data_IF_821266892860
#
_entry.id   IF_821266892860
#
_cell.length_a   1.000
_cell.length_b   1.000
_cell.length_c   1.000
_cell.angle_alpha   90.00
_cell.angle_beta   90.00
_cell.angle_gamma   90.00
#
_symmetry.space_group_name_H-M   'P 1'
#
loop_
_entity.id
_entity.type
_entity.pdbx_description
1 polymer ?
#
# COMPACT_ATOMS: atom_id res chain seq x y z
N UNK A 1 3.51 0.96 14.77
CA UNK A 1 4.37 0.72 13.70
C UNK A 1 3.62 -0.53 12.74
N UNK A 2 3.29 -0.54 11.45
CA UNK A 2 2.77 -1.59 10.61
C UNK A 2 4.01 -2.91 10.83
N UNK A 3 2.79 -3.82 10.48
CA UNK A 3 3.01 -5.10 10.70
C UNK A 3 2.49 -5.60 9.51
N UNK A 4 3.63 -6.62 9.13
CA UNK A 4 3.27 -7.44 7.99
C UNK A 4 3.25 -8.84 8.64
N UNK A 5 2.27 -9.86 8.22
CA UNK A 5 2.33 -10.96 8.30
C UNK A 5 2.70 -11.99 6.84
N UNK A 6 3.82 -12.59 7.28
CA UNK A 6 3.93 -12.91 5.07
C UNK A 6 3.55 -14.77 5.96
N UNK A 7 2.44 -15.28 5.14
CA UNK A 7 2.14 -16.76 5.07
C UNK A 7 1.49 -17.37 4.21
N UNK A 8 1.61 -18.48 3.50
CA UNK A 8 3.00 -19.76 4.23
C UNK A 8 4.23 -18.88 3.75
N UNK A 9 5.48 -19.63 3.52
CA UNK A 9 6.86 -19.64 3.07
C UNK A 9 6.47 -19.81 1.10
N UNK A 10 7.28 -19.69 0.10
CA UNK A 10 7.15 -19.34 -1.12
C UNK A 10 7.75 -21.14 -1.57
N UNK A 11 8.70 -21.51 -0.23
CA UNK A 11 9.42 -22.71 -0.80
C UNK A 11 10.26 -22.85 0.52
N UNK A 12 9.75 -24.45 0.74
CA UNK A 12 10.74 -25.23 1.79
C UNK A 12 11.08 -26.66 1.21
N UNK A 13 12.12 -26.98 1.95
CA UNK A 13 12.34 -28.28 1.78
C UNK A 13 13.45 -29.07 2.73
N UNK A 14 13.28 -30.51 2.89
CA UNK A 14 14.54 -31.22 4.21
C UNK A 14 15.01 -31.31 2.88
N UNK A 15 16.45 -31.65 4.31
CA UNK A 15 17.73 -31.71 3.23
C UNK A 15 18.01 -32.97 4.12
N UNK A 16 18.48 -34.33 3.89
CA UNK A 16 18.58 -35.55 4.83
C UNK A 16 20.12 -36.26 4.32
N UNK A 17 20.96 -36.83 5.07
CA UNK A 17 22.08 -37.57 4.75
C UNK A 17 21.86 -38.68 4.74
N UNK A 18 20.72 -39.37 5.15
CA UNK A 18 20.36 -40.70 5.11
C UNK A 18 20.09 -41.08 3.49
N UNK A 19 19.18 -40.39 3.09
CA UNK A 19 18.67 -40.23 1.64
C UNK A 19 19.32 -39.00 0.35
N UNK A 20 20.51 -38.92 0.68
CA UNK A 20 20.81 -37.84 0.18
C UNK A 20 20.62 -37.36 -1.68
N UNK A 21 19.90 -37.99 -2.13
CA UNK A 21 19.23 -37.92 -3.61
C UNK A 21 18.01 -37.65 -3.47
N UNK A 22 17.28 -37.66 -2.28
CA UNK A 22 15.98 -37.50 -2.16
C UNK A 22 15.67 -36.33 -1.93
N UNK A 23 14.09 -35.65 -2.75
CA UNK A 23 13.92 -34.42 -2.53
C UNK A 23 12.21 -34.59 -1.66
N UNK A 24 12.53 -33.83 -0.55
CA UNK A 24 10.73 -34.05 -0.17
C UNK A 24 10.30 -32.63 0.02
N UNK A 25 10.23 -31.82 -1.28
CA UNK A 25 9.67 -30.36 -1.52
C UNK A 25 8.28 -29.99 -1.02
N UNK A 26 7.46 -30.89 -1.71
CA UNK A 26 5.89 -31.77 -1.34
C UNK A 26 5.58 -32.17 -0.11
N UNK A 27 6.73 -32.29 0.47
CA UNK A 27 6.73 -32.74 2.27
C UNK A 27 6.10 -32.13 2.82
N UNK A 28 4.56 -32.47 3.81
CA UNK A 28 3.86 -31.76 4.56
C UNK A 28 4.69 -31.25 6.14
N UNK A 29 5.80 -32.07 6.26
CA UNK A 29 6.76 -32.38 7.09
C UNK A 29 8.27 -32.26 7.15
N UNK A 30 8.82 -31.16 7.32
CA UNK A 30 10.22 -31.03 7.60
C UNK A 30 11.15 -31.22 8.65
N UNK A 31 12.68 -32.24 8.76
CA UNK A 31 12.85 -32.52 10.10
C UNK A 31 14.78 -31.45 9.58
N UNK A 32 14.67 -31.09 11.25
CA UNK A 32 16.22 -30.84 11.31
C UNK A 32 16.55 -31.34 12.80
N UNK A 33 18.06 -31.60 12.32
CA UNK A 33 19.04 -31.46 13.53
C UNK A 33 19.69 -33.26 13.32
N UNK A 34 19.81 -33.86 14.39
CA UNK A 34 20.95 -35.38 14.11
C UNK A 34 20.06 -36.42 14.83
N UNK A 35 20.02 -36.84 14.47
CA UNK A 35 19.27 -38.36 14.35
C UNK A 35 20.44 -39.67 14.97
N UNK A 36 19.59 -40.71 15.56
CA UNK A 36 20.43 -41.70 16.08
C UNK A 36 21.20 -42.35 15.65
N UNK A 37 21.18 -42.82 14.08
CA UNK A 37 21.68 -43.90 13.28
C UNK A 37 23.03 -42.43 12.69
N UNK A 38 23.25 -41.36 13.34
CA UNK A 38 24.19 -40.49 12.98
C UNK A 38 23.60 -39.47 11.28
N UNK A 39 22.82 -39.72 11.28
CA UNK A 39 21.71 -39.06 10.01
C UNK A 39 21.83 -37.50 10.41
N UNK A 40 22.27 -36.15 9.60
CA UNK A 40 21.86 -35.15 9.47
C UNK A 40 20.24 -34.77 8.72
N UNK A 41 19.74 -33.60 9.60
CA UNK A 41 18.61 -32.98 8.43
C UNK A 41 18.77 -31.97 9.11
N UNK A 42 18.29 -31.03 7.93
CA UNK A 42 18.61 -29.82 7.60
C UNK A 42 17.32 -29.24 7.24
N UNK A 43 16.62 -27.96 6.99
CA UNK A 43 15.72 -27.18 6.58
C UNK A 43 15.99 -26.34 5.59
N UNK A 44 15.66 -26.43 4.22
CA UNK A 44 15.48 -24.60 3.75
C UNK A 44 14.38 -23.98 3.90
N UNK A 45 14.18 -22.63 3.55
CA UNK A 45 12.69 -22.51 3.77
C UNK A 45 12.90 -20.77 3.05
N UNK A 46 11.90 -20.18 2.18
CA UNK A 46 12.20 -19.12 1.45
C UNK A 46 10.60 -18.39 1.82
N UNK A 47 10.62 -16.87 2.14
CA UNK A 47 9.91 -15.79 2.19
C UNK A 47 9.71 -14.67 1.09
N UNK A 48 8.68 -14.43 0.62
CA UNK A 48 8.04 -13.54 -0.29
C UNK A 48 8.60 -11.99 0.26
N UNK A 49 9.26 -11.47 0.15
CA UNK A 49 9.05 -9.88 0.84
C UNK A 49 8.77 -8.41 -0.11
N UNK A 50 8.23 -9.16 -1.19
CA UNK A 50 7.28 -8.35 -2.13
C UNK A 50 6.19 -7.48 -1.52
N UNK A 51 5.50 -7.41 -0.30
CA UNK A 51 4.67 -7.24 0.39
C UNK A 51 5.03 -5.57 0.71
N UNK A 52 6.57 -5.35 0.94
CA UNK A 52 7.15 -4.39 2.19
C UNK A 52 7.57 -3.14 1.46
N UNK A 53 6.64 -3.36 0.13
CA UNK A 53 7.21 -1.77 -0.98
C UNK A 53 6.85 -0.59 -0.05
N UNK A 54 7.27 0.70 -0.13
CA UNK A 54 7.71 1.97 0.08
C UNK A 54 7.93 2.28 1.34
N UNK A 55 8.44 1.11 2.05
CA UNK A 55 8.70 0.96 3.10
C UNK A 55 10.14 1.46 3.57
N UNK A 56 10.64 2.38 4.38
CA UNK A 56 12.03 3.16 4.83
C UNK A 56 12.77 2.04 5.97
N UNK A 57 12.28 1.41 6.76
CA UNK A 57 13.33 0.76 7.32
C UNK A 57 12.28 -0.32 8.03
N UNK A 58 12.82 -1.91 8.38
CA UNK A 58 12.50 -3.09 9.06
C UNK A 58 13.34 -2.97 10.34
N UNK A 59 11.93 -2.68 11.40
CA UNK A 59 12.40 -2.57 12.63
C UNK A 59 12.39 -3.70 13.52
N UNK A 60 11.63 -5.39 13.20
CA UNK A 60 11.75 -6.11 13.65
C UNK A 60 11.40 -7.41 12.46
N UNK A 61 12.16 -8.71 12.32
CA UNK A 61 11.81 -9.72 11.65
C UNK A 61 11.85 -11.07 12.46
N UNK A 62 10.50 -11.86 12.75
CA UNK A 62 10.44 -12.54 13.42
C UNK A 62 10.12 -13.94 12.65
N UNK A 63 10.88 -15.22 12.19
CA UNK A 63 10.65 -16.01 11.70
C UNK A 63 9.78 -16.82 12.47
N UNK A 64 8.41 -17.54 12.72
CA UNK A 64 7.60 -18.15 13.43
C UNK A 64 7.35 -19.90 12.86
N UNK A 65 8.17 -20.75 13.24
CA UNK A 65 7.95 -22.58 12.66
C UNK A 65 6.81 -23.21 13.78
N UNK A 66 6.30 -24.06 13.63
CA UNK A 66 5.63 -25.07 14.59
C UNK A 66 6.22 -26.68 14.64
N UNK A 67 7.11 -26.77 15.42
CA UNK A 67 6.91 -27.95 16.23
C UNK A 67 6.05 -29.31 16.53
N UNK A 68 5.98 -30.07 14.96
CA UNK A 68 4.98 -30.98 15.40
C UNK A 68 5.11 -32.30 15.89
N UNK A 69 6.93 -32.53 16.00
CA UNK A 69 6.91 -33.86 17.05
C UNK A 69 8.36 -33.54 17.12
N UNK A 70 8.62 -34.43 18.45
CA UNK A 70 10.22 -34.46 19.62
C UNK A 70 10.57 -36.08 19.42
N UNK A 71 11.39 -35.79 18.86
CA UNK A 71 12.45 -37.40 19.01
C UNK A 71 12.23 -38.06 20.03
N UNK A 72 13.51 -37.42 20.93
CA UNK A 72 13.57 -37.18 22.21
C UNK A 72 13.27 -35.95 23.20
N UNK A 73 12.11 -35.73 24.30
CA UNK A 73 11.86 -34.26 24.88
C UNK A 73 13.47 -34.33 25.87
N UNK A 74 14.01 -35.70 26.03
CA UNK A 74 15.30 -35.12 26.83
C UNK A 74 16.53 -34.27 26.06
N UNK A 75 16.31 -34.35 24.47
CA UNK A 75 17.80 -33.74 23.99
C UNK A 75 16.74 -32.40 23.41
N UNK A 76 17.02 -31.34 24.03
CA UNK A 76 17.11 -30.40 23.08
C UNK A 76 18.08 -29.85 21.65
N UNK A 77 17.18 -29.14 20.58
CA UNK A 77 17.69 -28.87 19.61
C UNK A 77 18.08 -27.52 19.68
N UNK A 78 19.48 -26.90 19.44
CA UNK A 78 19.55 -25.54 19.30
C UNK A 78 19.52 -25.03 17.59
N UNK A 79 18.55 -24.80 17.16
CA UNK A 79 18.22 -24.33 15.68
C UNK A 79 18.81 -22.99 15.31
N UNK A 80 19.66 -22.41 14.16
CA UNK A 80 19.99 -21.68 13.99
C UNK A 80 19.57 -21.26 12.44
N UNK A 81 19.08 -20.29 11.97
CA UNK A 81 18.78 -19.68 10.42
C UNK A 81 20.12 -19.38 10.14
N UNK A 82 20.26 -20.04 9.03
CA UNK A 82 21.53 -19.35 8.10
C UNK A 82 21.05 -18.88 6.60
N UNK A 83 21.92 -17.87 6.39
CA UNK A 83 21.49 -17.17 5.24
C UNK A 83 21.65 -18.25 3.58
N UNK A 84 20.75 -18.20 3.10
CA UNK A 84 21.42 -18.85 1.84
C UNK A 84 21.77 -18.34 0.84
N UNK A 85 23.21 -18.45 0.24
CA UNK A 85 23.75 -17.45 -0.87
C UNK A 85 23.85 -17.70 -2.17
N UNK A 86 22.90 -18.99 -2.56
CA UNK A 86 22.75 -19.86 -3.59
C UNK A 86 21.20 -20.02 -4.01
N UNK A 87 20.98 -19.60 -5.21
CA UNK A 87 19.29 -20.12 -5.64
C UNK A 87 18.92 -21.42 -5.48
N UNK A 88 17.69 -21.92 -5.28
CA UNK A 88 17.40 -23.30 -5.31
C UNK A 88 15.89 -23.75 -5.95
N UNK A 89 15.91 -24.78 -6.39
CA UNK A 89 14.28 -24.84 -6.73
C UNK A 89 13.76 -25.88 -5.81
N UNK A 90 13.00 -25.97 -5.09
CA UNK A 90 12.31 -26.33 -4.27
C UNK A 90 11.89 -28.07 -4.46
N UNK A 91 11.44 -28.21 -6.18
CA UNK A 91 11.33 -29.70 -6.43
C UNK A 91 12.21 -30.38 -6.98
N UNK A 92 13.58 -29.76 -6.55
CA UNK A 92 15.22 -30.35 -7.52
C UNK A 92 15.98 -30.57 -6.05
N UNK A 93 15.77 -30.20 -5.04
CA UNK A 93 16.98 -29.68 -4.24
C UNK A 93 16.99 -31.27 -3.30
N UNK A 94 18.25 -31.36 -3.01
CA UNK A 94 18.66 -32.49 -2.52
C UNK A 94 19.79 -32.45 -1.14
N UNK A 95 20.25 -33.46 -0.57
CA UNK A 95 21.21 -32.96 0.56
C UNK A 95 22.16 -32.84 -0.52
N UNK A 96 22.78 -33.51 -1.50
CA UNK A 96 24.18 -33.89 -2.47
C UNK A 96 23.66 -32.34 -3.58
N UNK A 97 22.52 -31.81 -3.18
CA UNK A 97 22.31 -30.46 -4.58
C UNK A 97 22.46 -29.45 -3.16
N UNK A 98 22.53 -29.58 -1.95
CA UNK A 98 22.26 -28.47 -1.27
C UNK A 98 22.73 -26.88 -1.55
N UNK A 99 22.32 -25.99 -1.31
CA UNK A 99 22.67 -24.36 -1.57
C UNK A 99 23.56 -23.91 -0.86
N UNK A 100 24.93 -23.25 -1.14
CA UNK A 100 25.99 -22.99 -0.17
C UNK A 100 24.93 -21.63 1.25
N UNK A 101 25.93 -22.00 2.02
CA UNK A 101 25.16 -20.75 3.12
C UNK A 101 26.32 -20.03 3.64
N UNK A 102 25.57 -18.87 4.39
CA UNK A 102 26.86 -18.35 5.08
C UNK A 102 27.14 -18.29 6.37
N UNK A 103 28.19 -18.99 7.11
CA UNK A 103 27.83 -19.22 7.85
C UNK A 103 27.91 -17.86 9.77
N UNK A 104 28.59 -16.99 8.93
CA UNK A 104 28.66 -15.74 9.70
C UNK A 104 27.01 -14.40 9.49
N UNK A 105 26.63 -14.73 8.27
CA UNK A 105 25.53 -14.64 8.08
C UNK A 105 24.36 -15.08 9.02
N UNK A 106 23.13 -15.08 9.96
CA UNK A 106 22.44 -15.56 10.66
C UNK A 106 21.55 -14.94 11.66
N UNK A 107 20.47 -15.25 11.71
CA UNK A 107 19.50 -15.25 13.02
C UNK A 107 19.60 -15.40 14.08
N UNK A 108 18.92 -15.30 15.18
CA UNK A 108 18.75 -15.58 16.30
C UNK A 108 19.16 -17.22 16.46
N UNK A 109 20.00 -17.85 17.56
CA UNK A 109 19.87 -19.50 17.74
C UNK A 109 18.44 -19.63 19.17
N UNK A 110 17.30 -20.45 18.70
CA UNK A 110 16.68 -21.24 19.43
C UNK A 110 16.63 -22.60 20.18
N UNK A 111 16.52 -22.46 21.08
CA UNK A 111 16.45 -23.99 22.09
C UNK A 111 15.32 -24.65 21.57
N UNK A 112 14.72 -25.59 20.85
CA UNK A 112 13.39 -26.28 20.30
C UNK A 112 13.79 -27.75 21.82
N UNK A 113 12.88 -28.00 22.39
CA UNK A 113 12.35 -29.20 23.71
C UNK A 113 11.28 -29.63 23.16
N UNK A 114 10.18 -28.92 23.28
CA UNK A 114 8.76 -29.85 23.34
C UNK A 114 8.44 -29.30 21.88
N UNK A 115 6.86 -30.00 21.31
CA UNK A 115 5.91 -29.57 20.44
C UNK A 115 5.49 -27.89 20.68
N UNK A 116 5.06 -27.50 19.58
CA UNK A 116 4.35 -25.92 19.45
C UNK A 116 5.24 -24.61 19.23
N UNK A 117 4.86 -23.82 19.37
CA UNK A 117 5.74 -22.68 18.36
C UNK A 117 6.75 -22.33 18.59
N UNK A 118 8.05 -21.92 17.89
CA UNK A 118 9.10 -21.64 17.95
C UNK A 118 9.63 -20.17 17.36
N UNK A 119 10.24 -19.57 17.59
CA UNK A 119 10.41 -18.32 17.02
C UNK A 119 12.16 -17.78 16.99
N UNK A 120 12.41 -16.96 15.81
CA UNK A 120 13.64 -16.91 16.01
C UNK A 120 13.79 -15.48 15.25
N UNK A 121 15.14 -14.13 16.13
CA UNK A 121 14.60 -12.87 15.37
C UNK A 121 15.87 -12.72 14.23
N UNK A 122 15.46 -12.55 13.05
CA UNK A 122 15.84 -12.81 11.52
C UNK A 122 16.09 -11.16 11.09
N UNK A 123 15.74 -9.97 12.13
CA UNK A 123 15.84 -8.62 11.55
C UNK A 123 17.03 -8.55 10.92
N UNK A 124 18.10 -8.76 11.19
CA UNK A 124 19.64 -8.30 10.48
C UNK A 124 19.26 -9.30 8.92
N UNK A 125 18.69 -10.24 8.92
CA UNK A 125 18.66 -11.20 7.22
C UNK A 125 17.74 -10.36 6.65
N UNK A 126 16.37 -9.63 7.41
CA UNK A 126 15.26 -9.40 6.28
C UNK A 126 15.86 -7.93 5.80
N UNK A 127 16.40 -7.40 7.01
CA UNK A 127 16.84 -5.85 6.92
C UNK A 127 17.92 -5.79 5.64
N UNK A 128 18.86 -6.99 5.37
CA UNK A 128 19.48 -6.71 4.43
C UNK A 128 19.42 -7.33 3.01
N UNK A 129 18.28 -8.15 2.81
CA UNK A 129 17.44 -8.61 1.77
C UNK A 129 16.74 -7.36 1.58
N UNK A 130 15.39 -6.93 2.13
CA UNK A 130 14.82 -5.79 2.05
C UNK A 130 15.53 -4.39 1.13
N UNK A 131 16.84 -4.04 1.55
CA UNK A 131 17.93 -3.01 1.33
C UNK A 131 18.62 -3.54 -0.09
N UNK A 132 18.39 -4.67 -0.43
CA UNK A 132 18.91 -5.11 -1.67
C UNK A 132 20.90 -5.14 -1.29
N UNK A 133 20.95 -5.38 -0.18
CA UNK A 133 22.31 -5.77 -0.01
C UNK A 133 22.58 -6.56 -0.35
N UNK A 134 22.04 -7.83 0.22
CA UNK A 134 22.06 -9.51 -0.35
C UNK A 134 20.49 -9.90 -1.01
N UNK A 135 20.79 -10.85 -2.48
CA UNK A 135 19.66 -11.38 -2.82
C UNK A 135 18.87 -12.26 -1.72
N UNK A 136 17.31 -11.85 -1.78
CA UNK A 136 16.68 -12.93 -0.65
C UNK A 136 16.71 -14.65 -1.19
N UNK A 137 17.44 -15.61 -0.82
CA UNK A 137 17.23 -17.00 -1.69
C UNK A 137 17.20 -17.73 -0.32
N UNK A 138 16.12 -17.19 1.11
CA UNK A 138 15.48 -17.80 2.31
C UNK A 138 17.19 -17.76 3.27
N UNK A 139 16.83 -19.05 3.99
CA UNK A 139 17.26 -19.81 4.93
C UNK A 139 17.94 -21.20 5.46
N UNK A 140 18.37 -21.61 5.72
CA UNK A 140 19.00 -22.96 6.13
C UNK A 140 19.04 -23.30 7.26
N UNK A 141 18.02 -23.70 8.32
CA UNK A 141 17.76 -24.34 9.60
C UNK A 141 18.48 -25.43 9.77
N UNK A 142 19.86 -24.93 10.91
CA UNK A 142 21.02 -26.20 10.90
C UNK A 142 20.69 -25.68 12.30
N UNK A 143 21.40 -27.09 13.49
CA UNK A 143 21.52 -27.53 14.66
C UNK A 143 23.54 -27.46 14.08
N UNK A 144 23.77 -27.84 15.18
CA UNK A 144 25.38 -28.25 15.80
C UNK A 144 25.96 -29.40 15.41
N UNK A 145 24.55 -30.71 14.98
CA UNK A 145 24.80 -32.05 15.05
C UNK A 145 25.22 -33.07 15.26
N UNK A 146 25.87 -32.55 16.92
CA UNK A 146 26.67 -33.10 17.41
C UNK A 146 26.19 -34.35 18.05
N UNK A 147 24.58 -34.22 18.83
CA UNK A 147 24.03 -34.95 19.56
C UNK A 147 23.12 -36.14 18.77
N UNK A 148 22.90 -37.29 19.18
CA UNK A 148 22.14 -37.68 18.42
C UNK A 148 20.60 -38.08 19.29
N UNK A 149 19.68 -38.06 18.88
CA UNK A 149 17.50 -37.67 18.92
C UNK A 149 17.97 -36.29 18.70
N UNK A 150 18.94 -34.93 18.84
CA UNK A 150 17.96 -33.59 18.65
C UNK A 150 17.40 -33.08 17.86
N UNK A 151 16.53 -34.46 16.81
CA UNK A 151 15.69 -33.89 15.64
C UNK A 151 14.64 -33.42 16.67
N UNK A 152 14.16 -32.96 15.47
CA UNK A 152 12.61 -31.97 15.68
C UNK A 152 11.86 -31.94 14.29
N UNK A 153 10.81 -32.36 14.68
CA UNK A 153 10.00 -31.79 12.79
C UNK A 153 9.10 -30.68 12.79
N UNK A 154 9.34 -30.03 11.99
CA UNK A 154 8.55 -28.72 11.49
C UNK A 154 7.66 -29.02 10.73
N UNK A 155 6.29 -28.57 10.51
CA UNK A 155 5.40 -28.16 9.49
C UNK A 155 5.80 -27.70 8.46
N UNK A 156 5.72 -27.56 6.89
CA UNK A 156 6.08 -27.13 6.13
C UNK A 156 4.61 -26.18 5.40
N UNK A 157 4.89 -24.93 4.36
CA UNK A 157 4.02 -24.68 3.67
C UNK A 157 2.83 -25.61 2.93
N UNK A 158 3.16 -27.01 3.01
CA UNK A 158 2.21 -27.98 2.44
C UNK A 158 1.62 -28.23 3.49
N UNK A 159 1.13 -28.22 4.34
CA UNK A 159 0.08 -28.32 5.70
C UNK A 159 -1.29 -28.38 5.18
N UNK A 160 -2.12 -29.32 4.65
CA UNK A 160 -3.28 -28.51 3.85
C UNK A 160 -4.55 -29.07 5.27
N UNK A 161 -4.22 -29.72 6.48
CA UNK A 161 -5.16 -30.32 7.51
C UNK A 161 -5.27 -28.89 8.16
N UNK A 162 -4.15 -28.29 8.66
CA UNK A 162 -4.03 -27.27 9.44
C UNK A 162 -3.73 -25.91 9.12
N UNK A 163 -3.86 -25.40 7.92
CA UNK A 163 -2.88 -24.05 7.34
C UNK A 163 -2.41 -23.00 8.69
N UNK A 164 -3.50 -23.01 9.54
CA UNK A 164 -2.74 -21.95 10.34
C UNK A 164 -1.48 -22.29 11.18
N UNK A 165 -0.97 -23.51 11.17
CA UNK A 165 0.34 -24.02 11.49
C UNK A 165 1.24 -23.82 10.76
N UNK A 166 1.27 -23.74 9.30
CA UNK A 166 2.72 -23.55 8.38
C UNK A 166 3.46 -22.05 9.19
N UNK A 167 4.89 -22.37 8.32
CA UNK A 167 5.26 -21.42 8.83
C UNK A 167 5.33 -19.82 8.13
N UNK A 168 5.00 -18.84 9.40
CA UNK A 168 4.95 -17.35 8.80
C UNK A 168 6.11 -16.39 9.28
N UNK A 169 6.25 -15.35 9.03
CA UNK A 169 7.78 -13.92 8.71
C UNK A 169 6.74 -13.23 9.15
N UNK A 170 6.79 -12.60 10.80
CA UNK A 170 6.47 -11.36 10.76
C UNK A 170 7.67 -10.05 11.23
N UNK A 171 6.84 -8.89 10.45
CA UNK A 171 8.31 -7.98 9.94
C UNK A 171 6.89 -6.93 10.62
N UNK A 172 8.10 -6.01 10.92
CA UNK A 172 7.80 -4.81 11.75
C UNK A 172 8.36 -4.06 11.36
N UNK A 173 7.81 -2.43 11.04
CA UNK A 173 8.25 -1.73 9.51
C UNK A 173 7.97 -0.38 9.91
N UNK A 174 8.85 0.86 9.30
CA UNK A 174 8.28 2.00 9.24
C UNK A 174 8.41 2.65 7.46
N UNK A 175 6.82 2.93 7.25
CA UNK A 175 7.00 3.24 5.88
C UNK A 175 7.45 4.89 5.68
N UNK A 176 7.61 5.79 4.33
CA UNK A 176 7.73 6.58 4.23
C UNK A 176 6.00 7.06 3.72
N UNK A 177 5.66 8.28 4.49
CA UNK A 177 4.93 8.61 3.92
C UNK A 177 4.75 9.45 2.25
N UNK A 178 4.18 8.97 1.34
CA UNK A 178 4.15 9.39 0.23
C UNK A 178 3.51 10.62 0.44
N UNK A 179 3.95 12.24 0.66
CA UNK A 179 3.58 13.02 0.24
C UNK A 179 2.59 13.35 -1.17
N UNK A 180 1.18 13.30 -0.87
CA UNK A 180 0.46 13.73 -1.78
C UNK A 180 0.36 15.25 -2.04
N UNK A 181 1.10 15.93 -2.60
CA UNK A 181 0.58 17.35 -2.96
C UNK A 181 -0.74 17.30 -3.77
N UNK A 182 -2.01 17.83 -3.61
CA UNK A 182 -3.00 17.92 -4.10
C UNK A 182 -2.71 18.78 -5.21
N UNK A 183 -3.24 18.41 -6.54
CA UNK A 183 -3.23 19.39 -7.43
C UNK A 183 -4.29 20.00 -7.69
N UNK A 184 -4.15 21.44 -7.75
CA UNK A 184 -5.25 22.54 -8.27
C UNK A 184 -6.79 21.66 -9.08
N UNK A 185 -7.42 21.62 -8.52
CA UNK A 185 -8.52 21.23 -9.32
C UNK A 185 -9.48 22.29 -9.40
N UNK A 186 -10.22 22.20 -10.89
CA UNK A 186 -11.50 23.07 -11.36
C UNK A 186 -12.79 22.88 -11.47
N UNK A 187 -13.33 23.40 -10.58
CA UNK A 187 -14.78 22.93 -10.82
C UNK A 187 -15.68 23.59 -12.09
N UNK A 188 -16.51 23.32 -12.87
CA UNK A 188 -16.92 24.33 -13.63
C UNK A 188 -18.61 23.70 -13.88
N UNK A 189 -19.31 25.09 -13.48
CA UNK A 189 -21.31 24.83 -13.05
C UNK A 189 -21.82 25.77 -14.41
N UNK A 190 -22.23 25.65 -15.51
CA UNK A 190 -22.68 26.44 -16.46
C UNK A 190 -24.42 26.56 -16.45
N UNK A 191 -24.75 27.74 -16.60
CA UNK A 191 -26.26 28.29 -16.91
C UNK A 191 -26.40 28.80 -18.43
N UNK A 192 -27.77 28.95 -18.76
CA UNK A 192 -27.79 29.68 -19.83
C UNK A 192 -28.94 30.31 -19.57
N UNK A 193 -29.24 31.22 -19.71
CA UNK A 193 -30.14 32.69 -19.38
C UNK A 193 -30.70 33.56 -20.69
N UNK A 194 -31.75 33.87 -20.91
CA UNK A 194 -32.61 34.91 -21.68
C UNK A 194 -33.06 36.29 -21.12
N UNK A 195 -32.24 37.28 -21.31
CA UNK A 195 -32.42 38.20 -21.02
C UNK A 195 -34.14 38.96 -20.97
N UNK A 196 -34.19 39.79 -19.99
CA UNK A 196 -35.64 40.45 -20.21
C UNK A 196 -35.43 42.47 -19.42
N UNK A 197 -36.19 43.07 -19.60
CA UNK A 197 -36.36 44.12 -19.02
C UNK A 197 -35.95 44.60 -17.70
N UNK A 198 -36.43 43.70 -17.36
CA UNK A 198 -36.54 43.33 -16.08
C UNK A 198 -35.52 42.85 -15.36
N UNK A 199 -34.43 42.92 -13.99
CA UNK A 199 -33.34 42.24 -13.99
C UNK A 199 -33.72 41.57 -13.25
N UNK A 200 -33.41 40.46 -13.95
CA UNK A 200 -33.19 38.62 -13.19
C UNK A 200 -31.70 37.79 -13.15
N UNK A 201 -32.01 37.23 -12.41
CA UNK A 201 -30.52 36.28 -11.47
C UNK A 201 -30.75 35.01 -12.30
N UNK A 202 -29.18 34.89 -12.20
CA UNK A 202 -28.83 33.08 -12.03
C UNK A 202 -29.74 32.26 -10.76
N UNK A 203 -29.37 30.92 -11.05
CA UNK A 203 -29.53 30.22 -9.60
C UNK A 203 -28.10 30.30 -8.67
N UNK A 204 -28.57 30.67 -7.22
CA UNK A 204 -27.28 31.47 -6.81
C UNK A 204 -26.83 29.76 -5.97
N UNK A 205 -25.45 29.90 -6.25
CA UNK A 205 -24.47 28.86 -6.01
C UNK A 205 -23.68 28.92 -4.68
N UNK A 206 -23.45 28.15 -3.86
CA UNK A 206 -22.53 28.34 -2.95
C UNK A 206 -21.06 28.33 -3.20
N UNK A 207 -20.33 28.65 -2.62
CA UNK A 207 -18.73 29.27 -2.94
C UNK A 207 -18.04 29.18 -1.68
N UNK A 208 -18.31 29.15 -0.58
CA UNK A 208 -18.31 28.94 0.57
C UNK A 208 -16.92 28.16 0.74
N UNK A 209 -16.91 27.17 -0.26
CA UNK A 209 -15.50 25.98 0.17
C UNK A 209 -14.90 26.36 -0.86
N UNK A 210 -14.54 27.10 -1.81
CA UNK A 210 -13.87 27.17 -2.72
C UNK A 210 -12.58 29.19 -2.59
N UNK A 211 -11.36 28.78 -3.00
CA UNK A 211 -10.89 29.67 -2.68
C UNK A 211 -10.46 30.91 -3.93
N UNK A 212 -10.81 30.36 -5.34
CA UNK A 212 -11.09 31.39 -5.91
C UNK A 212 -12.30 30.95 -7.26
N UNK A 213 -13.14 32.20 -7.51
CA UNK A 213 -14.03 31.81 -8.62
C UNK A 213 -14.10 33.51 -9.63
N UNK A 214 -14.38 32.56 -10.48
CA UNK A 214 -14.43 33.25 -11.78
C UNK A 214 -16.09 32.96 -12.21
N UNK A 215 -16.65 34.54 -12.88
CA UNK A 215 -17.81 33.83 -14.14
C UNK A 215 -17.21 34.20 -14.96
N UNK A 216 -17.50 33.16 -16.78
CA UNK A 216 -17.72 33.31 -17.58
C UNK A 216 -18.90 34.04 -18.27
N UNK A 217 -19.08 34.59 -19.17
CA UNK A 217 -20.68 35.24 -19.01
C UNK A 217 -20.26 35.87 -20.95
N UNK A 218 -20.89 34.93 -21.60
CA UNK A 218 -20.50 34.62 -23.34
C UNK A 218 -22.10 35.48 -23.64
N UNK A 219 -22.36 36.21 -24.69
CA UNK A 219 -23.54 36.50 -24.69
C UNK A 219 -23.51 36.18 -26.39
N UNK A 220 -24.45 34.79 -26.44
CA UNK A 220 -24.84 34.27 -27.83
C UNK A 220 -25.89 34.84 -28.54
N UNK A 221 -26.63 35.85 -28.33
CA UNK A 221 -27.85 36.84 -29.05
C UNK A 221 -27.10 37.84 -29.55
N UNK A 222 -27.91 38.74 -30.31
CA UNK A 222 -27.50 39.56 -31.08
C UNK A 222 -27.81 40.93 -30.52
N UNK A 223 -27.96 40.76 -29.49
CA UNK A 223 -28.55 42.35 -28.53
C UNK A 223 -27.18 42.39 -27.06
N UNK A 224 -26.82 43.87 -26.73
CA UNK A 224 -26.59 43.82 -25.76
C UNK A 224 -27.42 43.59 -24.69
N UNK A 225 -26.34 42.66 -23.43
CA UNK A 225 -26.85 42.80 -22.45
C UNK A 225 -26.38 43.33 -21.05
N UNK A 226 -27.08 43.70 -19.85
CA UNK A 226 -26.08 44.54 -18.89
C UNK A 226 -26.08 43.14 -17.87
N UNK A 227 -24.81 42.91 -17.15
CA UNK A 227 -24.47 41.94 -15.89
C UNK A 227 -23.84 42.70 -14.86
N UNK A 228 -23.91 42.09 -13.70
CA UNK A 228 -22.81 41.94 -12.40
C UNK A 228 -23.33 40.98 -11.63
N UNK A 229 -21.97 41.00 -10.59
CA UNK A 229 -22.22 40.19 -9.50
C UNK A 229 -22.80 40.62 -8.64
N UNK A 230 -23.59 39.72 -7.85
CA UNK A 230 -24.15 39.95 -6.48
C UNK A 230 -23.39 38.68 -6.04
N UNK A 231 -23.20 39.33 -4.34
CA UNK A 231 -23.02 38.34 -3.43
C UNK A 231 -23.82 38.60 -1.87
N UNK A 232 -23.75 37.34 -1.52
CA UNK A 232 -24.91 37.26 0.04
C UNK A 232 -24.12 35.91 0.82
N UNK A 233 -24.37 36.83 2.32
CA UNK A 233 -23.94 35.81 3.24
C UNK A 233 -24.95 34.58 3.46
N UNK A 234 -26.31 35.06 3.21
CA UNK A 234 -27.86 34.35 3.69
C UNK A 234 -28.26 33.86 2.26
N UNK A 235 -28.24 33.90 1.41
CA UNK A 235 -28.72 33.35 0.36
C UNK A 235 -30.06 34.80 0.08
N UNK A 236 -30.16 35.64 0.77
CA UNK A 236 -31.97 36.87 0.71
C UNK A 236 -31.28 37.71 0.75
N UNK A 237 -30.21 38.26 1.54
CA UNK A 237 -29.64 39.95 1.51
C UNK A 237 -28.78 39.86 -0.08
N UNK A 238 -28.74 40.43 -1.30
CA UNK A 238 -27.47 40.55 -1.58
C UNK A 238 -27.17 41.82 -2.03
N UNK A 239 -25.49 41.83 -2.20
CA UNK A 239 -24.98 43.03 -2.20
C UNK A 239 -24.76 43.24 -3.84
N UNK A 240 -24.52 44.15 -4.61
CA UNK A 240 -23.66 44.12 -5.81
C UNK A 240 -22.52 44.69 -5.49
N UNK A 241 -21.40 43.95 -6.01
CA UNK A 241 -20.26 44.28 -6.10
C UNK A 241 -19.27 44.19 -7.16
N UNK A 242 -19.58 44.39 -8.53
CA UNK A 242 -19.38 45.02 -9.34
C UNK A 242 -20.45 46.24 -10.10
N UNK A 243 -19.68 47.13 -10.74
CA UNK A 243 -21.09 47.68 -11.40
C UNK A 243 -21.58 47.43 -12.70
N UNK A 244 -22.67 48.01 -13.51
CA UNK A 244 -23.36 47.03 -14.20
C UNK A 244 -22.23 47.09 -15.75
N UNK A 245 -22.10 45.89 -16.09
CA UNK A 245 -21.37 45.79 -17.62
C UNK A 245 -22.07 45.28 -18.40
N UNK A 246 -21.34 46.22 -19.67
CA UNK A 246 -22.12 45.81 -20.89
C UNK A 246 -21.72 44.64 -21.02
N UNK A 247 -22.16 43.48 -21.72
CA UNK A 247 -21.68 42.57 -22.78
C UNK A 247 -22.28 42.21 -24.24
N UNK A 248 -21.82 42.55 -24.98
CA UNK A 248 -22.18 43.26 -26.43
C UNK A 248 -22.95 42.08 -27.26
N UNK A 249 -23.09 42.09 -28.34
CA UNK A 249 -23.30 40.61 -29.06
C UNK A 249 -21.91 39.76 -29.44
N UNK A 250 -22.13 38.78 -29.19
CA UNK A 250 -21.11 37.37 -29.40
C UNK A 250 -19.92 38.26 -28.69
N UNK A 251 -20.12 38.90 -27.54
CA UNK A 251 -18.74 39.00 -26.48
C UNK A 251 -18.41 38.32 -25.76
N UNK A 252 -17.67 37.86 -25.33
CA UNK A 252 -17.39 37.14 -23.77
C UNK A 252 -16.53 38.05 -22.70
N UNK A 253 -16.72 37.69 -21.39
CA UNK A 253 -16.16 38.70 -20.46
C UNK A 253 -16.04 37.80 -19.22
N UNK A 254 -14.97 37.73 -18.40
CA UNK A 254 -14.72 37.41 -17.10
C UNK A 254 -14.76 38.57 -16.25
N UNK A 255 -15.65 38.28 -15.04
CA UNK A 255 -15.81 38.75 -13.97
C UNK A 255 -15.44 37.83 -12.52
N UNK A 256 -14.51 38.17 -11.93
CA UNK A 256 -13.67 37.75 -10.81
C UNK A 256 -14.27 37.91 -9.47
N UNK A 257 -14.54 37.31 -8.41
CA UNK A 257 -15.22 37.32 -7.06
C UNK A 257 -13.85 37.74 -6.43
N UNK A 258 -12.93 38.96 -5.59
CA UNK A 258 -12.42 39.05 -4.81
C UNK A 258 -12.64 39.09 -3.36
N UNK A 259 -13.61 39.50 -2.93
CA UNK A 259 -14.74 38.86 -1.73
C UNK A 259 -14.77 37.48 -1.20
N UNK A 260 -14.84 36.93 -0.01
CA UNK A 260 -15.44 36.16 0.27
C UNK A 260 -16.88 36.20 0.90
N UNK A 261 -17.49 35.39 0.01
CA UNK A 261 -18.63 35.01 0.46
C UNK A 261 -19.52 33.76 0.67
N UNK A 262 -20.48 33.42 1.17
CA UNK A 262 -21.16 31.80 1.28
C UNK A 262 -21.93 32.29 -0.23
N UNK A 263 -22.68 32.90 -1.06
CA UNK A 263 -22.94 32.77 -1.94
C UNK A 263 -22.71 33.52 -2.66
N UNK A 264 -23.06 33.18 -4.09
CA UNK A 264 -22.58 34.30 -5.34
C UNK A 264 -24.01 33.98 -6.87
N UNK A 265 -24.20 34.96 -7.45
CA UNK A 265 -24.95 35.14 -8.27
C UNK A 265 -24.74 35.96 -9.47
N UNK A 266 -25.05 35.91 -10.87
CA UNK A 266 -24.92 36.94 -11.82
C UNK A 266 -26.69 37.86 -11.75
N UNK A 267 -26.61 39.04 -11.88
CA UNK A 267 -28.03 39.76 -12.06
C UNK A 267 -27.53 40.05 -13.30
N UNK A 268 -28.89 40.35 -14.34
CA UNK A 268 -28.55 40.59 -15.83
C UNK A 268 -30.00 41.05 -16.16
N UNK A 269 -29.96 41.93 -17.33
CA UNK A 269 -30.84 42.23 -17.74
C UNK A 269 -30.92 42.52 -19.27
N UNK A 270 -31.47 43.04 -20.18
CA UNK A 270 -31.38 43.35 -21.75
C UNK A 270 -30.73 44.77 -21.64
N UNK A 271 -29.53 45.23 -22.26
CA UNK A 271 -28.91 46.57 -22.55
C UNK A 271 -30.13 47.14 -23.15
N UNK A 272 -30.86 46.89 -24.25
CA UNK A 272 -31.64 47.48 -24.95
C UNK A 272 -32.99 47.48 -24.50
N UNK A 273 -34.26 48.04 -23.96
CA UNK A 273 -35.12 48.13 -23.81
C UNK A 273 -36.01 47.47 -24.65
N UNK A 274 -37.26 46.21 -24.27
CA UNK A 274 -37.55 45.78 -25.09
C UNK A 274 -36.93 44.16 -26.32
N UNK A 275 -35.69 44.58 -26.10
CA UNK A 275 -34.79 43.61 -27.21
C UNK A 275 -34.19 42.72 -26.12
N UNK A 276 -34.23 41.14 -25.87
CA UNK A 276 -33.99 40.25 -25.45
C UNK A 276 -32.59 39.49 -26.01
N UNK A 277 -31.79 38.99 -25.84
CA UNK A 277 -30.36 38.65 -25.67
C UNK A 277 -30.28 37.18 -24.89
N UNK A 278 -29.53 35.94 -25.35
CA UNK A 278 -29.13 35.18 -24.78
C UNK A 278 -28.03 35.09 -24.34
N UNK A 279 -27.58 34.64 -22.71
CA UNK A 279 -26.68 34.83 -21.99
C UNK A 279 -26.39 33.05 -21.80
N UNK A 280 -25.17 32.58 -21.89
CA UNK A 280 -24.07 31.17 -21.40
C UNK A 280 -23.59 31.32 -20.58
N UNK A 281 -23.66 31.36 -19.24
CA UNK A 281 -22.66 32.04 -17.93
C UNK A 281 -22.27 30.77 -16.92
N UNK A 282 -21.15 30.60 -17.11
CA UNK A 282 -20.20 29.66 -16.48
C UNK A 282 -19.32 30.03 -15.53
N UNK A 283 -19.66 29.24 -14.44
CA UNK A 283 -19.18 29.49 -13.06
C UNK A 283 -17.78 28.33 -12.75
N UNK A 284 -16.61 29.00 -12.52
CA UNK A 284 -15.37 28.14 -12.42
C UNK A 284 -14.78 28.53 -11.32
N UNK A 285 -14.71 27.55 -10.94
CA UNK A 285 -13.88 27.58 -8.67
C UNK A 285 -12.62 26.82 -8.85
N UNK A 286 -11.95 27.22 -8.32
CA UNK A 286 -10.82 26.55 -8.17
C UNK A 286 -10.56 25.88 -6.28
N UNK A 287 -10.24 24.42 -6.28
CA UNK A 287 -10.13 23.83 -5.15
C UNK A 287 -8.66 23.55 -5.02
#
# INVERSE_FOLDING_TARGET
MPVLVIQPAIKDAALETGYPNTNTGNDPTMWVGRYYDGSAYRDLIQFDLSGLTNCANITSATLSLYVNEVTNATVSAFVTPYRVTQNWAENLVTWNTAPAYDPFAHGGTTQLRNIGWYQWDITNLVSNWFNGVYPNYGMLLRTPETTDFETKRFITSEEDANPDLRPYLTVTYTCREELIIPARQFNEVSETVTTGNTLAYTTSRDISTVSRVTYFISNTGANPAIVNIQLSADNVRWDTVTGDITVAAGETVSLIIDRLSHYSRIAYRSGTPGVPTTLVIWLETQV
#
